data_IF_533306915866
#
_entry.id   IF_533306915866
#
_cell.length_a   1.000
_cell.length_b   1.000
_cell.length_c   1.000
_cell.angle_alpha   90.00
_cell.angle_beta   90.00
_cell.angle_gamma   90.00
#
_symmetry.space_group_name_H-M   'P 1'
#
loop_
_entity.id
_entity.type
_entity.pdbx_description
1 polymer ?
#
# COMPACT_ATOMS: atom_id res chain seq x y z
N UNK A 1 -54.96 11.60 14.85
CA UNK A 1 -53.98 11.01 15.66
C UNK A 1 -53.06 9.68 15.35
N UNK A 2 -54.14 8.79 15.61
CA UNK A 2 -53.87 7.53 14.95
C UNK A 2 -53.19 7.35 14.01
N UNK A 3 -53.42 7.35 12.80
CA UNK A 3 -52.91 7.36 11.41
C UNK A 3 -51.21 8.50 11.16
N UNK A 4 -51.18 9.32 11.89
CA UNK A 4 -49.79 10.13 12.22
C UNK A 4 -48.61 9.34 13.25
N UNK A 5 -49.74 8.95 14.20
CA UNK A 5 -48.49 7.64 15.19
C UNK A 5 -47.86 6.63 14.14
N UNK A 6 -48.75 5.91 13.36
CA UNK A 6 -48.57 4.48 12.45
C UNK A 6 -47.72 5.50 11.41
N UNK A 7 -47.96 6.42 10.54
CA UNK A 7 -46.83 6.80 9.61
C UNK A 7 -45.66 7.42 10.12
N UNK A 8 -45.31 7.67 11.53
CA UNK A 8 -44.12 8.06 11.77
C UNK A 8 -43.19 7.21 12.43
N UNK A 9 -43.91 6.16 12.56
CA UNK A 9 -43.67 5.11 13.42
C UNK A 9 -42.93 4.33 11.89
N UNK A 10 -43.50 4.23 11.13
CA UNK A 10 -43.40 3.47 9.59
C UNK A 10 -41.72 4.05 9.06
N UNK A 11 -42.36 5.35 9.00
CA UNK A 11 -41.31 6.64 8.38
C UNK A 11 -39.99 6.36 8.95
N UNK A 12 -39.67 6.68 10.55
CA UNK A 12 -38.37 6.20 11.66
C UNK A 12 -38.14 4.84 11.36
N UNK A 13 -38.86 3.73 11.03
CA UNK A 13 -38.19 2.12 10.56
C UNK A 13 -37.52 1.90 9.85
N UNK A 14 -38.28 2.83 8.37
CA UNK A 14 -38.02 3.11 7.15
C UNK A 14 -36.66 3.73 6.35
N UNK A 15 -36.67 4.97 7.43
CA UNK A 15 -35.25 5.51 7.31
C UNK A 15 -34.51 4.74 8.26
N UNK A 16 -34.29 4.68 9.20
CA UNK A 16 -33.09 3.38 9.98
C UNK A 16 -32.69 2.04 8.62
N UNK A 17 -33.51 2.00 8.20
CA UNK A 17 -33.23 0.34 7.41
C UNK A 17 -32.38 1.13 6.25
N UNK A 18 -33.09 2.37 5.70
CA UNK A 18 -32.33 3.26 4.59
C UNK A 18 -30.94 3.37 4.47
N UNK A 19 -30.72 4.15 5.67
CA UNK A 19 -29.44 4.23 6.49
C UNK A 19 -28.63 3.27 6.30
N UNK A 20 -28.88 1.98 6.86
CA UNK A 20 -28.36 0.65 7.55
C UNK A 20 -28.02 0.17 5.89
N UNK A 21 -28.87 -0.02 5.24
CA UNK A 21 -28.28 -0.98 3.69
C UNK A 21 -27.81 0.37 2.76
N UNK A 22 -27.63 1.71 2.89
CA UNK A 22 -26.40 2.70 2.37
C UNK A 22 -25.26 2.95 2.67
N UNK A 23 -25.54 2.36 4.19
CA UNK A 23 -23.74 2.43 4.61
C UNK A 23 -22.84 0.94 4.13
N UNK A 24 -24.09 -0.37 4.37
CA UNK A 24 -24.02 -1.73 3.95
C UNK A 24 -23.21 -1.75 2.26
N UNK A 25 -24.10 -0.85 1.86
CA UNK A 25 -23.54 -1.04 0.39
C UNK A 25 -22.42 -0.22 -0.02
N UNK A 26 -21.98 1.19 0.92
CA UNK A 26 -20.89 1.77 0.73
C UNK A 26 -19.42 0.79 1.24
N UNK A 27 -19.84 0.39 2.21
CA UNK A 27 -18.85 -0.37 2.59
C UNK A 27 -18.35 -1.67 1.97
N UNK A 28 -19.25 -2.68 1.23
CA UNK A 28 -19.36 -3.16 -0.05
C UNK A 28 -18.30 -2.78 -0.85
N UNK A 29 -18.97 -2.02 -1.28
CA UNK A 29 -18.45 -1.26 -2.95
C UNK A 29 -16.98 -0.19 -2.15
N UNK A 30 -16.04 -0.13 -1.19
CA UNK A 30 -14.98 -0.10 -0.76
C UNK A 30 -14.59 -0.87 -0.29
N UNK A 31 -15.05 -2.32 -0.23
CA UNK A 31 -14.23 -2.63 0.61
C UNK A 31 -13.09 -3.39 -0.32
N UNK A 32 -13.31 -3.51 -1.74
CA UNK A 32 -12.07 -4.33 -2.42
C UNK A 32 -11.10 -2.83 -2.74
N UNK A 33 -11.79 -1.86 -2.79
CA UNK A 33 -10.09 -0.83 -2.23
C UNK A 33 -9.28 -0.95 -1.40
N UNK A 34 -10.51 -0.90 -0.14
CA UNK A 34 -9.62 -1.22 1.48
C UNK A 34 -8.81 -2.25 1.26
N UNK A 35 -9.11 -3.37 1.22
CA UNK A 35 -8.58 -4.95 0.66
C UNK A 35 -7.11 -4.95 -0.22
N UNK A 36 -7.42 -3.85 -1.25
CA UNK A 36 -6.30 -3.99 -2.23
C UNK A 36 -7.00 -5.50 -3.40
N UNK A 37 -8.13 -6.18 -2.66
CA UNK A 37 -8.44 -7.16 -3.58
C UNK A 37 -9.47 -7.65 -3.25
N UNK A 38 -10.03 -8.83 -3.89
CA UNK A 38 -11.51 -9.50 -3.46
C UNK A 38 -10.86 -10.40 -2.34
N UNK A 39 -9.96 -10.60 -1.97
CA UNK A 39 -9.56 -11.86 -1.20
C UNK A 39 -7.90 -11.47 -0.61
N UNK A 40 -7.54 -11.40 0.23
CA UNK A 40 -6.29 -11.36 0.94
C UNK A 40 -5.99 -12.35 1.68
N UNK A 41 -4.88 -12.95 0.98
CA UNK A 41 -4.22 -13.81 2.36
C UNK A 41 -2.77 -13.62 2.80
N UNK A 42 -2.72 -13.04 4.01
CA UNK A 42 -2.16 -12.52 4.74
C UNK A 42 -0.98 -13.89 5.18
N UNK A 43 0.20 -13.80 5.18
CA UNK A 43 1.37 -14.92 5.52
C UNK A 43 2.35 -14.18 6.79
N UNK A 44 2.46 -14.62 7.91
CA UNK A 44 3.48 -13.71 8.60
C UNK A 44 4.91 -14.82 8.95
N UNK A 45 6.04 -13.98 8.77
CA UNK A 45 7.54 -14.13 8.64
C UNK A 45 7.27 -15.78 7.87
N UNK A 46 6.96 -15.69 6.37
CA UNK A 46 7.67 -16.48 5.72
C UNK A 46 6.94 -16.17 4.44
N UNK A 47 7.56 -16.25 3.25
CA UNK A 47 6.38 -16.39 1.80
C UNK A 47 6.17 -16.87 1.67
N UNK A 48 4.80 -16.73 0.12
CA UNK A 48 4.11 -18.14 0.08
C UNK A 48 5.39 -19.32 -1.03
N UNK A 49 4.81 -20.46 -0.88
CA UNK A 49 5.13 -21.79 -1.45
C UNK A 49 4.87 -21.19 -2.97
N UNK A 50 5.75 -22.31 -3.47
CA UNK A 50 5.24 -22.30 -5.30
C UNK A 50 3.73 -23.29 -5.52
N UNK A 51 3.72 -23.93 -4.60
CA UNK A 51 2.13 -24.74 -4.73
C UNK A 51 0.95 -23.41 -4.30
N UNK A 52 1.22 -23.01 -2.86
CA UNK A 52 0.35 -22.04 -2.73
C UNK A 52 -0.41 -20.67 -4.08
N UNK A 53 0.64 -20.64 -4.28
CA UNK A 53 1.01 -19.32 -5.39
C UNK A 53 0.59 -19.66 -6.44
N UNK A 54 0.37 -21.21 -7.16
CA UNK A 54 0.05 -21.81 -8.08
C UNK A 54 -1.62 -22.27 -7.69
N UNK A 55 -2.00 -21.96 -6.54
CA UNK A 55 -3.63 -22.64 -6.21
C UNK A 55 -4.25 -21.13 -6.05
N UNK A 56 -3.58 -20.19 -5.67
CA UNK A 56 -4.46 -18.88 -6.00
C UNK A 56 -4.20 -18.24 -6.84
N UNK A 57 -3.61 -18.00 -7.92
CA UNK A 57 -3.27 -17.84 -9.08
C UNK A 57 -4.27 -18.43 -10.25
N UNK A 58 -5.18 -19.67 -9.28
CA UNK A 58 -5.99 -20.61 -10.17
C UNK A 58 -7.17 -19.92 -10.05
N UNK A 59 -7.57 -18.89 -9.12
CA UNK A 59 -8.81 -18.61 -8.47
C UNK A 59 -8.77 -16.97 -9.14
N UNK A 60 -7.81 -16.69 -9.99
CA UNK A 60 -7.75 -15.06 -10.54
C UNK A 60 -6.14 -14.48 -10.49
N UNK A 61 -6.48 -13.10 -10.75
CA UNK A 61 -5.48 -11.73 -10.77
C UNK A 61 -4.86 -12.03 -9.21
N UNK A 62 -3.81 -12.41 -9.28
CA UNK A 62 -2.77 -12.33 -7.97
C UNK A 62 -1.41 -10.85 -7.84
N UNK A 63 -2.04 -10.17 -7.04
CA UNK A 63 -0.68 -9.25 -6.90
C UNK A 63 0.28 -9.82 -5.14
N UNK A 64 1.58 -9.52 -5.03
CA UNK A 64 2.53 -10.15 -3.94
C UNK A 64 2.62 -8.32 -3.67
N UNK A 65 2.20 -8.42 -2.14
CA UNK A 65 3.18 -7.22 -1.69
C UNK A 65 4.23 -7.98 -0.21
N UNK A 66 5.04 -7.30 -0.15
CA UNK A 66 5.95 -7.63 1.25
C UNK A 66 6.23 -6.51 1.95
N UNK A 67 5.36 -6.46 3.44
CA UNK A 67 5.62 -5.34 4.12
C UNK A 67 6.87 -5.61 5.12
N UNK A 68 7.38 -4.83 5.30
CA UNK A 68 8.86 -4.41 6.65
C UNK A 68 9.11 -3.43 7.50
N UNK A 69 9.43 -3.54 8.33
CA UNK A 69 10.18 -2.25 8.97
C UNK A 69 11.43 -2.46 8.70
N UNK A 70 12.67 -1.04 8.22
CA UNK A 70 14.13 -1.32 7.97
C UNK A 70 14.07 0.33 7.83
N UNK A 71 15.78 0.43 8.01
CA UNK A 71 15.90 1.83 8.08
C UNK A 71 16.64 2.37 7.00
N UNK A 72 15.73 3.34 6.29
CA UNK A 72 16.57 3.85 5.24
C UNK A 72 17.45 5.07 5.56
N UNK A 73 18.90 4.84 4.96
CA UNK A 73 20.04 5.79 5.67
C UNK A 73 20.61 6.62 4.08
N UNK A 74 20.63 7.64 4.40
CA UNK A 74 21.60 8.65 3.65
C UNK A 74 23.22 7.80 3.24
N UNK A 75 23.49 7.85 1.66
CA UNK A 75 24.55 7.08 1.51
C UNK A 75 25.92 7.65 2.21
N UNK A 76 26.11 8.68 2.58
CA UNK A 76 27.12 9.32 3.49
C UNK A 76 27.13 8.87 5.22
N UNK A 77 25.78 8.29 5.05
CA UNK A 77 25.79 7.62 6.69
C UNK A 77 25.71 8.77 7.63
N UNK A 78 25.14 9.86 7.32
CA UNK A 78 25.20 11.35 8.31
C UNK A 78 23.68 11.18 9.07
N UNK A 79 22.77 10.66 8.41
CA UNK A 79 21.33 10.49 8.79
C UNK A 79 20.69 9.18 8.77
N UNK A 80 19.86 8.52 9.04
CA UNK A 80 18.58 7.70 8.92
C UNK A 80 17.40 7.43 9.41
N UNK A 81 16.38 7.13 8.68
CA UNK A 81 14.88 7.21 9.71
C UNK A 81 14.40 5.69 9.12
N UNK A 82 13.90 5.47 10.69
CA UNK A 82 12.83 3.92 10.73
C UNK A 82 11.20 4.28 9.55
N UNK A 83 11.32 3.29 8.89
CA UNK A 83 10.20 3.35 7.71
C UNK A 83 9.33 2.55 7.48
N UNK A 84 8.45 2.47 7.56
CA UNK A 84 7.34 1.17 6.88
C UNK A 84 7.85 0.83 5.36
N UNK A 85 8.63 -0.23 4.79
CA UNK A 85 8.74 -0.39 3.73
C UNK A 85 7.93 -1.36 3.00
N UNK A 86 7.09 -1.43 1.77
CA UNK A 86 6.35 -1.87 0.97
C UNK A 86 7.40 -2.09 -0.22
N UNK A 87 7.19 -3.98 -0.63
CA UNK A 87 7.39 -3.70 -2.27
C UNK A 87 5.89 -4.61 -2.43
N UNK A 88 5.79 -3.81 -4.12
CA UNK A 88 4.78 -4.29 -4.40
C UNK A 88 5.50 -4.81 -6.11
N UNK A 89 4.35 -5.77 -6.64
CA UNK A 89 4.80 -6.21 -7.72
C UNK A 89 3.94 -5.42 -8.70
N UNK A 90 4.21 -5.76 -10.04
CA UNK A 90 3.37 -5.14 -11.07
C UNK A 90 2.17 -5.43 -11.15
N UNK A 91 1.17 -6.04 -10.77
CA UNK A 91 0.06 -6.18 -10.81
C UNK A 91 -0.47 -5.37 -9.61
N UNK A 92 0.28 -4.60 -8.92
CA UNK A 92 -0.37 -3.84 -7.88
C UNK A 92 -0.48 -2.45 -8.49
N UNK A 93 -1.40 -1.91 -7.75
CA UNK A 93 -2.53 -2.26 -7.23
C UNK A 93 -3.81 -2.86 -8.16
N UNK A 94 -4.22 -4.27 -7.26
CA UNK A 94 -5.56 -4.74 -7.93
C UNK A 94 -6.73 -4.16 -7.96
N UNK A 95 -6.96 -3.16 -7.07
CA UNK A 95 -7.92 -2.26 -6.88
C UNK A 95 -7.72 -0.81 -6.63
N UNK A 96 -8.65 0.32 -6.68
CA UNK A 96 -8.05 1.72 -6.51
C UNK A 96 -6.91 1.96 -7.32
N UNK A 97 -6.04 3.08 -6.48
CA UNK A 97 -5.13 3.90 -7.67
C UNK A 97 -4.12 4.42 -6.53
N UNK A 98 -2.87 3.87 -6.93
CA UNK A 98 -1.73 4.51 -6.46
C UNK A 98 -1.43 6.25 -6.62
N UNK A 99 -1.62 7.14 -5.72
CA UNK A 99 -1.44 8.20 -6.17
C UNK A 99 -0.44 8.77 -5.93
N UNK A 100 0.79 9.64 -6.56
CA UNK A 100 1.76 10.43 -6.43
C UNK A 100 1.76 11.99 -6.98
N UNK A 101 2.42 12.81 -6.59
CA UNK A 101 3.04 14.07 -7.30
C UNK A 101 3.27 13.76 -8.74
N UNK A 102 3.98 12.70 -8.65
CA UNK A 102 4.41 13.07 -10.59
C UNK A 102 3.39 12.99 -11.62
N UNK A 103 2.34 12.12 -11.69
CA UNK A 103 1.59 11.19 -12.04
C UNK A 103 2.28 10.52 -13.41
N UNK A 104 3.28 10.13 -13.13
CA UNK A 104 3.81 8.91 -13.92
C UNK A 104 3.30 7.44 -13.46
N UNK A 105 3.75 6.50 -14.52
CA UNK A 105 3.06 4.90 -14.08
C UNK A 105 4.23 4.80 -13.31
N UNK A 106 3.60 3.43 -12.11
CA UNK A 106 4.29 3.25 -11.00
C UNK A 106 5.25 2.22 -11.60
N UNK A 107 4.91 1.46 -12.44
CA UNK A 107 6.58 0.67 -13.54
C UNK A 107 7.14 1.49 -13.72
N UNK A 108 7.17 2.70 -13.79
CA UNK A 108 8.22 3.92 -14.45
C UNK A 108 9.38 4.24 -13.02
N UNK A 109 8.16 4.55 -12.49
CA UNK A 109 8.91 5.14 -10.67
C UNK A 109 9.59 4.09 -9.90
N UNK A 110 9.13 3.05 -9.91
CA UNK A 110 9.57 1.84 -9.03
C UNK A 110 10.65 1.15 -9.95
N UNK A 111 10.56 0.96 -11.27
CA UNK A 111 11.44 0.56 -12.45
C UNK A 111 13.05 0.32 -11.95
N UNK A 112 13.69 -0.63 -12.29
CA UNK A 112 15.48 0.00 -12.47
C UNK A 112 15.55 0.78 -13.86
N UNK A 113 16.87 1.80 -13.55
CA UNK A 113 17.24 2.62 -14.63
C UNK A 113 18.40 3.11 -14.14
N UNK A 114 19.16 2.68 -14.79
CA UNK A 114 20.68 2.51 -14.82
C UNK A 114 21.58 2.03 -13.71
N UNK A 115 20.74 0.84 -13.74
CA UNK A 115 20.96 -0.07 -12.26
C UNK A 115 20.92 0.60 -10.91
N UNK A 116 20.04 1.37 -10.96
CA UNK A 116 19.34 1.71 -9.87
C UNK A 116 17.66 2.13 -9.57
N UNK A 117 17.45 1.31 -8.73
CA UNK A 117 15.57 0.85 -8.39
C UNK A 117 15.19 2.06 -7.92
N UNK A 118 14.37 2.95 -8.62
CA UNK A 118 13.30 3.63 -7.87
C UNK A 118 12.19 3.00 -6.65
N UNK A 119 12.33 4.57 -6.15
CA UNK A 119 11.57 4.39 -4.76
C UNK A 119 10.32 5.62 -4.46
N UNK A 120 9.02 5.32 -3.76
CA UNK A 120 8.41 6.03 -3.50
C UNK A 120 7.99 6.37 -1.89
N UNK A 121 8.47 7.71 -1.57
CA UNK A 121 8.40 8.52 -0.18
C UNK A 121 7.22 8.87 0.22
N UNK A 122 6.93 8.95 1.77
CA UNK A 122 6.02 10.05 1.95
C UNK A 122 6.82 11.44 2.15
N UNK A 123 5.37 12.65 1.95
CA UNK A 123 6.66 13.75 2.07
C UNK A 123 7.05 13.44 3.54
N UNK A 124 7.10 13.44 4.45
CA UNK A 124 7.33 13.31 5.87
C UNK A 124 8.63 12.39 5.92
N UNK A 125 9.34 11.77 5.59
CA UNK A 125 10.96 11.06 4.87
C UNK A 125 11.33 11.86 4.43
N UNK A 126 10.93 12.44 2.96
CA UNK A 126 11.55 13.68 2.39
C UNK A 126 12.34 15.19 4.27
N UNK A 127 11.01 15.55 4.55
CA UNK A 127 11.30 16.46 5.59
C UNK A 127 11.82 15.94 6.97
N UNK A 128 12.04 15.12 7.00
CA UNK A 128 13.01 14.14 8.33
C UNK A 128 14.50 14.29 7.61
N UNK A 129 14.59 13.57 6.68
CA UNK A 129 15.93 13.23 6.08
C UNK A 129 16.65 14.03 5.40
N UNK A 130 15.87 15.63 5.56
CA UNK A 130 16.10 16.53 4.53
C UNK A 130 16.29 15.97 2.96
N UNK A 131 15.91 15.41 2.34
CA UNK A 131 15.72 15.01 0.64
C UNK A 131 15.10 15.37 0.25
N UNK A 132 15.09 15.67 -1.43
CA UNK A 132 14.59 16.42 -2.58
C UNK A 132 14.67 14.79 -3.51
N UNK A 133 14.13 15.16 -4.18
CA UNK A 133 12.95 14.11 -5.42
C UNK A 133 14.61 13.95 -6.59
N UNK A 134 14.84 13.21 -6.87
CA UNK A 134 16.34 12.34 -7.04
C UNK A 134 17.59 11.83 -6.35
N UNK A 135 17.35 12.20 -4.93
CA UNK A 135 18.39 11.95 -3.99
C UNK A 135 17.96 10.11 -3.48
N UNK A 136 19.35 9.61 -2.82
CA UNK A 136 19.21 8.19 -2.64
C UNK A 136 19.31 7.93 -1.14
N UNK A 137 18.78 6.61 -1.08
CA UNK A 137 18.28 6.64 0.19
C UNK A 137 18.90 4.77 0.22
N UNK A 138 19.89 4.52 1.13
CA UNK A 138 20.32 2.85 1.48
C UNK A 138 18.91 2.26 2.26
N UNK A 139 18.58 0.77 1.27
CA UNK A 139 17.73 -0.05 2.21
C UNK A 139 18.88 -1.33 2.06
N UNK A 140 18.59 -2.14 3.47
CA UNK A 140 19.67 -3.19 3.26
C UNK A 140 20.88 -2.80 2.52
N UNK A 141 21.56 -3.48 1.73
CA UNK A 141 22.11 -3.92 0.86
C UNK A 141 22.39 -2.77 -0.45
N UNK A 142 20.63 -2.13 -0.69
CA UNK A 142 19.98 -1.40 -1.92
C UNK A 142 20.46 -0.25 -1.72
N UNK A 143 20.52 0.10 -3.32
CA UNK A 143 20.24 1.51 -3.50
C UNK A 143 19.42 2.16 -4.36
N UNK A 144 18.65 2.96 -3.59
CA UNK A 144 17.32 3.23 -4.49
C UNK A 144 17.02 4.73 -4.58
N UNK A 145 16.49 5.57 -5.46
CA UNK A 145 16.26 6.71 -6.04
C UNK A 145 14.77 7.23 -6.07
N UNK A 146 14.38 8.45 -4.77
CA UNK A 146 13.55 8.54 -4.54
C UNK A 146 13.38 9.66 -5.45
N UNK A 147 12.05 8.74 -6.74
CA UNK A 147 11.44 9.50 -7.76
C UNK A 147 10.32 9.99 -7.53
N UNK A 148 9.65 9.92 -6.61
CA UNK A 148 8.03 10.70 -6.24
C UNK A 148 7.66 10.75 -5.08
N UNK A 149 6.75 11.85 -4.82
CA UNK A 149 6.23 11.82 -2.95
C UNK A 149 5.08 10.99 -3.66
N UNK A 150 4.86 9.93 -2.52
CA UNK A 150 3.67 9.10 -2.30
C UNK A 150 2.53 9.91 -0.98
N UNK A 151 1.41 9.78 -2.28
CA UNK A 151 0.11 10.91 -1.64
C UNK A 151 -0.75 10.09 -0.81
N UNK A 152 -1.07 8.95 -1.43
CA UNK A 152 -2.31 7.85 -1.27
C UNK A 152 -2.01 6.44 -1.86
N UNK A 153 -2.06 5.53 -1.00
CA UNK A 153 -2.13 4.22 -1.39
C UNK A 153 -3.69 3.55 -1.05
N UNK A 154 -4.05 2.81 -2.33
CA UNK A 154 -5.73 2.10 -1.89
C UNK A 154 -5.52 1.53 -0.80
N UNK A 155 -4.65 0.36 -0.63
CA UNK A 155 -5.02 -0.80 0.35
C UNK A 155 -4.52 0.00 1.82
N UNK A 156 -4.09 0.92 2.04
CA UNK A 156 -3.10 1.75 3.48
C UNK A 156 -3.90 1.46 4.57
N UNK A 157 -5.41 1.43 4.77
CA UNK A 157 -6.34 1.45 5.95
C UNK A 157 -6.00 -0.42 6.27
N UNK A 158 -5.86 -1.21 5.38
CA UNK A 158 -5.79 -2.45 5.49
C UNK A 158 -4.72 -3.17 6.36
N UNK A 159 -3.66 -2.23 6.06
CA UNK A 159 -2.29 -2.51 6.50
C UNK A 159 -1.90 -1.70 8.31
N UNK A 160 -2.95 -0.96 8.95
CA UNK A 160 -2.97 -0.36 10.29
C UNK A 160 -2.20 1.23 9.99
N UNK A 161 -2.21 1.76 10.86
CA UNK A 161 -1.63 2.82 11.58
C UNK A 161 -0.55 2.68 11.75
N UNK A 162 1.05 2.87 10.64
CA UNK A 162 2.18 2.74 10.89
C UNK A 162 2.57 4.46 11.68
N UNK A 163 3.33 4.32 12.61
CA UNK A 163 4.14 5.76 12.87
C UNK A 163 5.44 5.74 12.46
N UNK A 164 5.61 4.52 11.04
CA UNK A 164 6.77 5.50 10.45
C UNK A 164 6.80 5.82 9.10
N UNK A 165 7.27 6.65 8.33
CA UNK A 165 7.15 7.21 7.32
C UNK A 165 7.09 5.58 6.25
N UNK A 166 5.72 5.57 5.16
CA UNK A 166 6.00 4.59 3.93
C UNK A 166 7.07 4.65 3.44
N UNK A 167 7.46 3.70 2.84
CA UNK A 167 8.57 4.03 1.81
C UNK A 167 8.04 2.40 0.77
N UNK A 168 7.82 2.58 -0.92
CA UNK A 168 7.09 2.00 -1.69
C UNK A 168 8.54 1.45 -2.73
N UNK A 169 8.90 0.48 -2.95
CA UNK A 169 9.55 -0.17 -3.84
C UNK A 169 9.28 -1.21 -4.54
N UNK A 170 9.31 -1.60 -5.83
CA UNK A 170 9.77 -2.79 -6.34
C UNK A 170 10.15 -4.14 -5.51
N UNK A 171 9.02 -5.02 -6.13
CA UNK A 171 9.49 -6.71 -5.59
C UNK A 171 10.72 -7.02 -6.12
N UNK A 172 11.38 -6.47 -7.07
CA UNK A 172 12.77 -6.56 -7.74
C UNK A 172 13.39 -5.63 -7.27
N UNK A 173 13.10 -4.90 -6.61
CA UNK A 173 14.07 -3.86 -6.12
C UNK A 173 14.77 -4.33 -4.44
N UNK A 174 13.59 -5.01 -4.02
CA UNK A 174 13.31 -6.04 -2.44
C UNK A 174 14.85 -6.82 -2.68
N UNK A 175 14.54 -7.50 -3.62
CA UNK A 175 15.82 -8.73 -3.98
C UNK A 175 16.87 -8.03 -4.30
N UNK A 176 17.28 -6.75 -4.03
CA UNK A 176 18.73 -6.05 -3.91
C UNK A 176 18.92 -5.82 -2.52
N UNK A 177 17.65 -5.60 -1.69
CA UNK A 177 17.92 -5.22 -0.47
C UNK A 177 18.90 -6.15 0.73
N UNK A 178 18.29 -7.83 -0.10
CA UNK A 178 18.82 -8.71 1.05
C UNK A 178 18.37 -8.62 2.35
N UNK A 179 17.45 -7.81 2.53
CA UNK A 179 16.54 -7.41 3.92
C UNK A 179 15.84 -8.78 4.33
N UNK A 180 15.26 -9.73 3.12
CA UNK A 180 14.46 -11.01 3.16
C UNK A 180 15.62 -12.13 3.60
N UNK A 181 15.17 -12.75 4.78
CA UNK A 181 16.19 -13.78 5.52
C UNK A 181 15.20 -15.00 4.61
N UNK A 182 15.77 -15.83 3.86
CA UNK A 182 15.39 -17.37 3.95
C UNK A 182 15.33 -18.10 4.94
#
# INVERSE_FOLDING_TARGET
IFLACIALGTAAIGAVNTVADGIGKSISAQGQSILGGDIGFELVQREATADELKQINALGTLSQSIGLRSMARLPDGSDQNLVELKAVDNAYPLYGALKTLSGKPIAELLGNANGTYGALGQQILFDRLSLKLGDKVLLGDGTFELRAILTSEPDALSEGFGFAPRLLISTDGMAATKLERP
#
